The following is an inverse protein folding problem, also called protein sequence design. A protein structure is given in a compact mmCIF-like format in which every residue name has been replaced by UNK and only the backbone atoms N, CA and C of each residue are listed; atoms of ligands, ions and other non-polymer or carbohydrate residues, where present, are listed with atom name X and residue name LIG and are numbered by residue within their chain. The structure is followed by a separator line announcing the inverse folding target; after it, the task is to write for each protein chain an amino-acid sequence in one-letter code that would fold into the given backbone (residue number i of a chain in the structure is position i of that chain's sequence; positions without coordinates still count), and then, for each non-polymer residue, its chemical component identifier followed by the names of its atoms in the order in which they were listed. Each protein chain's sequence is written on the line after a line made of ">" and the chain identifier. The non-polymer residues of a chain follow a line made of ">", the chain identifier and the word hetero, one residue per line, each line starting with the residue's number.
data_IF_253271923995
#
_entry.id   IF_253271923995
#
_cell.length_a   1.000
_cell.length_b   1.000
_cell.length_c   1.000
_cell.angle_alpha   90.00
_cell.angle_beta   90.00
_cell.angle_gamma   90.00
#
_symmetry.space_group_name_H-M   'P 1'
#
loop_
_entity.id
_entity.type
_entity.pdbx_description
1 polymer ?
#
# COMPACT_ATOMS: atom_id res chain seq x y z
N UNK A 1 14.98 17.30 -11.04
CA UNK A 1 13.69 16.40 -11.03
C UNK A 1 13.42 15.68 -10.25
N UNK A 2 12.02 16.31 -9.26
CA UNK A 2 12.12 15.70 -8.19
C UNK A 2 11.09 14.90 -8.74
N UNK A 3 10.54 13.43 -8.96
CA UNK A 3 10.07 12.73 -9.12
C UNK A 3 9.06 12.49 -7.99
N UNK A 4 7.74 11.98 -8.44
CA UNK A 4 6.88 12.53 -7.58
C UNK A 4 6.66 11.66 -6.45
N UNK A 5 6.59 11.94 -5.21
CA UNK A 5 6.58 10.98 -4.23
C UNK A 5 4.77 10.69 -4.14
N UNK A 6 4.40 9.47 -3.66
CA UNK A 6 2.67 9.33 -3.41
C UNK A 6 2.67 10.61 -2.73
N UNK A 7 1.29 11.26 -3.08
CA UNK A 7 0.78 12.15 -1.77
C UNK A 7 -0.04 11.74 -0.57
N UNK A 8 0.27 11.80 0.54
CA UNK A 8 -0.98 12.21 1.51
C UNK A 8 -2.21 11.47 1.23
N UNK A 9 -2.64 11.98 0.60
CA UNK A 9 -4.31 12.51 -0.50
C UNK A 9 -4.48 11.00 -1.17
N UNK A 10 -3.43 11.07 -1.97
CA UNK A 10 -3.71 9.44 -2.98
C UNK A 10 -3.80 8.49 -2.22
N UNK A 11 -2.35 8.00 -0.91
CA UNK A 11 -2.51 7.01 -0.02
C UNK A 11 -3.50 6.95 0.73
N UNK A 12 -4.34 7.88 1.29
CA UNK A 12 -5.25 7.96 2.07
C UNK A 12 -6.65 7.80 1.42
N UNK A 13 -7.10 7.66 -0.45
CA UNK A 13 -7.65 7.11 -1.36
C UNK A 13 -7.91 5.22 -1.48
N UNK A 14 -6.37 5.50 -1.47
CA UNK A 14 -5.68 3.47 -1.75
C UNK A 14 -6.03 2.80 -0.64
N UNK A 15 -5.78 3.68 1.03
CA UNK A 15 -6.39 2.79 1.97
C UNK A 15 -7.98 2.50 2.02
N UNK A 16 -8.19 4.00 1.58
CA UNK A 16 -9.80 3.35 2.05
C UNK A 16 -10.31 2.65 0.80
N UNK A 17 -9.80 2.89 -0.25
CA UNK A 17 -10.27 1.87 -1.19
C UNK A 17 -10.16 0.57 -1.37
N UNK A 18 -8.69 -0.25 -0.75
CA UNK A 18 -8.41 -1.30 -0.02
C UNK A 18 -9.34 -1.72 0.82
N UNK A 19 -9.82 -0.79 1.73
CA UNK A 19 -10.47 -1.31 3.07
C UNK A 19 -12.26 -1.48 2.48
N UNK A 20 -12.48 -0.66 1.47
CA UNK A 20 -13.62 -1.01 0.65
C UNK A 20 -13.55 -2.52 -0.48
N UNK A 21 -12.63 -2.90 -0.66
CA UNK A 21 -12.66 -3.98 -1.75
C UNK A 21 -11.80 -4.71 -0.47
N UNK A 22 -12.31 -6.06 0.13
CA UNK A 22 -11.36 -6.84 0.75
C UNK A 22 -10.88 -8.22 -0.72
N UNK A 23 -11.39 -7.57 -2.06
CA UNK A 23 -10.80 -9.02 -2.57
C UNK A 23 -9.78 -8.77 -3.34
N UNK A 24 -9.81 -7.17 -2.85
CA UNK A 24 -8.10 -6.72 -3.97
C UNK A 24 -7.02 -7.73 -2.49
N UNK A 25 -6.12 -8.20 -2.93
CA UNK A 25 -5.06 -9.36 -2.74
C UNK A 25 -3.81 -8.67 -2.75
N UNK A 26 -3.86 -8.42 -3.84
CA UNK A 26 -2.69 -8.08 -4.77
C UNK A 26 -2.41 -6.70 -4.85
N UNK A 27 -1.40 -5.48 -4.83
CA UNK A 27 -1.12 -4.20 -5.65
C UNK A 27 0.18 -4.68 -6.18
N UNK A 28 0.40 -3.76 -6.72
CA UNK A 28 1.94 -3.05 -7.51
C UNK A 28 2.18 -1.98 -7.37
N UNK A 29 3.32 -1.64 -7.25
CA UNK A 29 4.32 -0.39 -6.10
C UNK A 29 5.15 -0.09 -7.14
N UNK A 30 4.83 1.60 -7.49
CA UNK A 30 6.21 2.07 -8.46
C UNK A 30 7.02 2.59 -7.64
N UNK A 31 8.07 2.70 -7.46
CA UNK A 31 9.11 3.27 -6.67
C UNK A 31 9.77 4.56 -7.70
N UNK A 32 10.22 5.21 -6.69
CA UNK A 32 10.67 6.64 -7.64
C UNK A 32 12.07 6.40 -8.62
N UNK A 33 12.71 5.55 -8.24
CA UNK A 33 13.82 4.42 -8.90
C UNK A 33 13.35 3.84 -10.20
N UNK A 34 12.02 3.94 -10.14
CA UNK A 34 11.60 3.09 -11.69
C UNK A 34 11.99 1.38 -11.32
N UNK A 35 11.84 0.87 -10.12
CA UNK A 35 11.68 -0.43 -9.70
C UNK A 35 10.32 -0.68 -9.50
N UNK A 36 10.05 -2.04 -10.06
CA UNK A 36 8.05 -2.06 -9.49
C UNK A 36 7.99 -3.22 -8.65
N UNK A 37 7.62 -3.19 -7.51
CA UNK A 37 7.11 -4.11 -6.54
C UNK A 37 6.00 -4.49 -6.61
N UNK A 38 5.66 -6.32 -5.96
CA UNK A 38 3.85 -6.79 -6.37
C UNK A 38 4.36 -6.93 -4.55
N UNK A 39 2.74 -6.45 -3.95
CA UNK A 39 2.99 -6.54 -2.67
C UNK A 39 1.60 -7.34 -2.33
N UNK A 40 1.64 -8.36 -2.12
CA UNK A 40 0.53 -9.65 -1.33
C UNK A 40 -0.12 -8.38 -0.03
N UNK A 41 -1.54 -8.34 -0.15
CA UNK A 41 -1.78 -7.48 0.95
C UNK A 41 -2.67 -8.81 1.71
N UNK A 42 -2.53 -10.15 1.56
CA UNK A 42 -3.26 -10.89 2.12
C UNK A 42 -1.50 -11.49 3.61
N UNK A 43 -0.48 -11.21 2.75
CA UNK A 43 0.86 -10.90 4.07
C UNK A 43 1.17 -10.32 4.70
N UNK A 44 0.43 -8.72 4.41
CA UNK A 44 0.83 -7.56 5.54
C UNK A 44 -0.02 -7.56 6.35
N UNK A 45 0.04 -7.24 7.32
CA UNK A 45 -0.51 -7.23 8.86
C UNK A 45 -1.07 -5.74 8.82
N UNK A 46 0.00 -4.52 8.39
CA UNK A 46 -0.28 -3.07 8.59
C UNK A 46 0.36 -2.08 7.22
N UNK A 47 -0.59 -2.28 6.12
CA UNK A 47 -0.47 -1.91 4.80
C UNK A 47 0.59 -0.50 4.56
N UNK A 48 -0.53 0.76 5.92
CA UNK A 48 0.36 2.33 5.91
C UNK A 48 1.48 1.72 6.89
N UNK A 49 2.49 0.81 7.26
CA UNK A 49 3.19 1.05 8.07
C UNK A 49 4.45 0.07 7.44
N UNK A 50 4.05 -1.69 6.72
CA UNK A 50 4.67 -1.99 6.32
C UNK A 50 5.16 -1.67 4.74
N UNK A 51 4.91 -0.31 4.45
CA UNK A 51 5.24 -0.21 2.67
C UNK A 51 5.97 1.19 2.75
N UNK A 52 6.99 1.55 2.58
CA UNK A 52 7.38 2.44 2.61
C UNK A 52 6.98 3.41 1.58
N UNK A 53 5.88 4.14 1.75
CA UNK A 53 5.17 4.74 1.21
C UNK A 53 6.31 6.16 0.76
N UNK A 54 6.77 6.72 1.31
CA UNK A 54 7.93 7.52 1.56
C UNK A 54 9.02 7.40 -0.37
N UNK A 55 8.85 6.23 -0.09
CA UNK A 55 9.51 6.07 -1.63
C UNK A 55 8.94 5.60 -2.87
N UNK A 56 7.74 5.35 -2.85
CA UNK A 56 6.65 4.98 -3.48
C UNK A 56 6.18 6.49 -4.79
N UNK A 57 6.16 6.17 -5.64
CA UNK A 57 5.63 7.13 -6.75
C UNK A 57 4.23 6.67 -7.31
N UNK A 58 4.24 5.45 -7.67
CA UNK A 58 2.62 5.12 -8.04
C UNK A 58 2.32 3.67 -7.65
N UNK A 59 1.17 3.68 -7.60
CA UNK A 59 0.28 2.38 -7.08
C UNK A 59 -0.58 1.74 -7.95
N UNK A 60 -0.63 0.48 -8.71
CA UNK A 60 -1.56 -0.01 -9.40
C UNK A 60 -2.63 -0.92 -8.84
N UNK A 61 -3.43 -1.06 -8.76
CA UNK A 61 -4.56 -2.25 -7.88
C UNK A 61 -5.32 -2.41 -8.98
N UNK A 62 -5.51 -3.94 -9.35
CA UNK A 62 -5.78 -4.83 -10.46
C UNK A 62 -6.71 -5.43 -9.71
N UNK A 63 -8.24 -4.63 -10.72
CA UNK A 63 -9.71 -5.55 -9.85
C UNK A 63 -9.80 -6.78 -10.68
N UNK A 64 -10.96 -7.62 -10.06
CA UNK A 64 -11.29 -9.00 -10.79
C UNK A 64 -11.89 -8.71 -11.70
N UNK A 65 -12.33 -7.09 -12.27
CA UNK A 65 -13.15 -7.28 -13.45
C UNK A 65 -12.16 -7.06 -14.60
N UNK A 66 -10.44 -6.63 -14.45
CA UNK A 66 -9.43 -6.56 -15.12
C UNK A 66 -9.15 -5.36 -15.04
N UNK A 67 -9.96 -4.11 -14.51
CA UNK A 67 -9.67 -2.84 -14.40
C UNK A 67 -8.38 -2.64 -13.57
N UNK A 68 -7.81 -2.05 -14.27
CA UNK A 68 -6.64 -0.93 -13.42
C UNK A 68 -6.68 0.06 -13.06
N UNK A 69 -6.63 0.50 -10.94
CA UNK A 69 -6.83 1.59 -11.01
C UNK A 69 -5.29 2.12 -10.68
N UNK A 70 -4.59 3.15 -10.76
CA UNK A 70 -3.59 3.88 -10.29
C UNK A 70 -3.66 4.81 -9.38
N UNK A 71 -3.08 5.09 -8.11
CA UNK A 71 -2.99 5.79 -7.27
C UNK A 71 -1.28 6.98 -6.81
N UNK A 72 -1.58 7.99 -7.18
CA UNK A 72 0.04 8.35 -7.09
C UNK A 72 0.21 8.93 -8.82
N UNK A 73 1.25 9.39 -8.90
CA UNK A 73 1.73 10.50 -9.82
C UNK A 73 0.16 11.43 -10.66
N UNK A 74 1.15 12.10 -10.66
CA UNK A 74 0.01 13.64 -11.06
C UNK A 74 0.24 13.56 -12.57
N UNK A 75 -1.37 12.57 -12.91
CA UNK A 75 -1.69 12.77 -14.10
C UNK A 75 -2.84 13.70 -13.83
N UNK A 76 -2.47 14.88 -13.93
CA UNK A 76 -3.23 16.04 -13.94
C UNK A 76 -4.12 16.12 -14.98
N UNK A 77 -4.90 15.13 -15.55
CA UNK A 77 -5.54 15.09 -17.05
C UNK A 77 -6.71 14.48 -16.79
N UNK A 78 -7.65 14.71 -16.05
CA UNK A 78 -9.71 14.31 -16.89
C UNK A 78 -10.23 13.47 -15.86
N UNK A 79 -10.14 13.40 -14.51
CA UNK A 79 -11.79 12.62 -14.19
C UNK A 79 -12.51 13.93 -14.03
N UNK A 80 -13.23 14.11 -15.49
CA UNK A 80 -14.36 14.31 -15.62
C UNK A 80 -15.86 13.65 -15.28
N UNK A 81 -15.98 14.03 -13.67
CA UNK A 81 -17.71 14.03 -13.49
C UNK A 81 -18.29 12.87 -13.98
N UNK A 82 -18.46 11.91 -13.11
CA UNK A 82 -19.65 10.91 -13.33
C UNK A 82 -20.68 11.40 -13.05
N UNK A 83 -21.70 12.09 -13.53
CA UNK A 83 -22.88 13.06 -13.17
C UNK A 83 -23.75 11.76 -13.47
N UNK A 84 -24.01 11.94 -11.85
CA UNK A 84 -25.34 11.31 -11.08
C UNK A 84 -26.31 11.62 -12.01
N UNK A 85 -26.58 9.94 -12.25
CA UNK A 85 -27.79 9.70 -13.09
C UNK A 85 -28.83 9.00 -11.78
N UNK A 86 -29.00 10.11 -11.08
CA UNK A 86 -30.61 9.66 -10.07
C UNK A 86 -31.50 10.20 -10.81
N UNK A 87 -32.13 8.99 -11.06
CA UNK A 87 -33.81 10.16 -11.78
C UNK A 87 -34.61 10.68 -10.50
N UNK A 88 -35.20 11.42 -11.25
CA UNK A 88 -36.27 12.51 -10.55
C UNK A 88 -37.59 11.44 -9.44
N UNK A 89 -37.86 12.38 -8.85
CA UNK A 89 -39.59 12.79 -8.54
C UNK A 89 -39.53 11.71 -6.63
N UNK A 90 -39.76 12.28 -5.76
CA UNK A 90 -41.10 12.34 -5.06
C UNK A 90 -40.88 13.42 -3.94
N UNK A 91 -42.04 14.36 -3.70
CA UNK A 91 -42.12 15.59 -3.06
C UNK A 91 -42.52 15.08 -1.50
N UNK A 92 -42.66 15.91 -0.85
CA UNK A 92 -43.57 15.53 0.42
C UNK A 92 -42.43 15.54 1.49
N UNK A 93 -42.04 17.27 2.46
CA UNK A 93 -42.84 17.64 3.45
C UNK A 93 -41.98 17.62 5.20
N UNK A 94 -41.97 18.29 5.66
CA UNK A 94 -42.29 18.72 6.91
C UNK A 94 -41.55 18.06 8.06
N UNK A 95 -40.65 18.86 8.43
CA UNK A 95 -40.75 19.29 9.86
C UNK A 95 -39.81 18.58 11.29
N UNK A 96 -39.37 19.71 11.69
CA UNK A 96 -39.05 19.78 13.49
C UNK A 96 -37.53 19.03 13.85
N UNK A 97 -36.48 19.66 14.31
CA UNK A 97 -36.43 20.07 15.28
C UNK A 97 -36.02 19.13 16.62
N UNK A 98 -34.57 18.98 16.82
CA UNK A 98 -34.26 18.54 18.11
C UNK A 98 -32.75 18.41 18.45
N UNK A 99 -32.45 19.58 19.39
CA UNK A 99 -30.94 19.91 19.45
C UNK A 99 -30.97 18.69 20.45
N UNK A 100 -30.05 17.83 21.22
CA UNK A 100 -29.52 17.09 21.85
C UNK A 100 -27.80 16.63 22.13
N UNK A 101 -27.27 17.42 22.65
CA UNK A 101 -25.93 17.66 23.15
C UNK A 101 -25.74 16.22 24.01
N UNK A 102 -24.65 15.39 23.94
CA UNK A 102 -24.14 14.94 24.76
C UNK A 102 -22.71 14.54 24.21
N UNK A 103 -21.51 15.25 25.29
CA UNK A 103 -20.12 15.06 25.88
C UNK A 103 -19.91 13.87 26.05
N UNK A 104 -19.19 12.84 25.71
CA UNK A 104 -18.95 12.05 26.11
C UNK A 104 -17.55 11.84 26.45
N UNK A 105 -16.95 12.48 27.11
CA UNK A 105 -15.64 12.40 28.12
C UNK A 105 -15.74 10.89 28.86
N UNK A 106 -14.17 10.31 28.49
CA UNK A 106 -13.93 9.11 29.41
C UNK A 106 -12.69 9.17 29.49
N UNK A 107 -11.96 8.91 30.49
CA UNK A 107 -10.77 8.84 31.01
C UNK A 107 -9.77 7.28 31.32
N UNK A 108 -8.53 7.46 31.30
CA UNK A 108 -7.98 6.93 32.19
C UNK A 108 -6.98 5.63 31.52
N UNK A 109 -5.30 5.70 31.70
CA UNK A 109 -4.68 4.85 31.78
C UNK A 109 -4.46 3.51 32.12
N UNK A 110 -4.23 2.56 31.89
CA UNK A 110 -3.17 1.29 32.58
C UNK A 110 -2.30 1.21 31.70
N UNK A 111 -0.87 1.10 31.83
CA UNK A 111 0.72 0.89 32.20
C UNK A 111 0.75 -0.35 32.53
N UNK A 112 1.22 -1.62 32.19
CA UNK A 112 1.49 -3.10 32.46
C UNK A 112 2.22 -3.10 31.36
N UNK A 113 3.50 -3.08 31.97
CA UNK A 113 5.18 -3.70 31.87
C UNK A 113 5.08 -4.82 32.46
N UNK A 114 5.72 -6.02 31.94
CA UNK A 114 6.47 -7.20 32.40
C UNK A 114 7.47 -7.58 31.43
N UNK A 115 8.70 -7.71 31.45
CA UNK A 115 10.20 -8.38 31.43
C UNK A 115 10.26 -9.79 30.82
N UNK A 116 10.87 -10.08 30.35
CA UNK A 116 11.73 -11.39 30.34
C UNK A 116 12.81 -11.46 28.77
N UNK A 117 14.23 -10.76 28.70
CA UNK A 117 15.43 -12.18 29.02
C UNK A 117 15.65 -13.10 28.78
N UNK A 118 16.82 -13.04 27.44
CA UNK A 118 18.25 -13.28 27.53
C UNK A 118 17.87 -14.74 26.61
N UNK A 119 19.19 -15.09 26.16
CA UNK A 119 20.04 -16.04 26.28
C UNK A 119 20.67 -16.72 24.92
N UNK A 120 21.89 -16.88 24.53
CA UNK A 120 22.36 -18.17 24.00
C UNK A 120 22.21 -17.89 22.35
N UNK A 121 23.54 -17.66 21.30
CA UNK A 121 24.92 -17.54 21.62
C UNK A 121 25.09 -19.09 21.53
N UNK A 122 25.27 -19.57 20.63
CA UNK A 122 26.69 -20.66 19.98
C UNK A 122 26.30 -21.37 18.82
N UNK A 123 27.28 -20.94 17.76
CA UNK A 123 29.04 -21.45 17.54
C UNK A 123 28.49 -22.42 16.36
N UNK A 124 29.26 -22.54 15.41
CA UNK A 124 30.43 -22.66 14.90
C UNK A 124 30.11 -24.37 14.38
N UNK A 125 30.96 -24.34 12.33
CA UNK A 125 31.31 -25.34 12.32
C UNK A 125 31.42 -25.06 10.64
N UNK A 126 32.03 -24.53 9.89
CA UNK A 126 33.75 -24.86 9.18
C UNK A 126 32.87 -25.89 7.88
N UNK A 127 33.22 -25.28 6.72
CA UNK A 127 34.55 -25.89 6.24
C UNK A 127 35.01 -26.87 5.22
N UNK A 128 34.39 -26.91 4.13
CA UNK A 128 35.15 -27.95 2.57
C UNK A 128 34.70 -26.59 1.29
N UNK A 129 35.44 -25.81 0.80
CA UNK A 129 36.69 -26.57 -0.31
C UNK A 129 36.40 -27.84 -1.10
N UNK A 130 35.80 -27.28 -1.76
CA UNK A 130 36.89 -27.80 -3.53
C UNK A 130 36.00 -27.19 -4.43
N UNK A 131 36.75 -26.60 -5.31
CA UNK A 131 37.54 -26.75 -6.20
C UNK A 131 37.19 -27.12 -7.86
N UNK A 132 37.70 -26.19 -8.56
CA UNK A 132 37.74 -26.03 -9.83
C UNK A 132 36.55 -26.33 -10.77
N UNK A 133 36.15 -25.56 -11.84
CA UNK A 133 36.48 -25.51 -13.06
C UNK A 133 36.76 -24.43 -14.14
N UNK A 134 37.77 -23.77 -14.22
CA UNK A 134 38.20 -23.08 -15.43
C UNK A 134 37.99 -23.82 -16.72
N UNK A 135 36.97 -23.53 -17.45
CA UNK A 135 37.57 -23.20 -19.15
C UNK A 135 36.48 -22.38 -19.25
N UNK A 136 36.29 -21.91 -20.61
CA UNK A 136 37.88 -21.43 -21.52
C UNK A 136 37.31 -19.87 -22.21
N UNK A 137 38.11 -19.54 -22.94
CA UNK A 137 37.96 -18.44 -24.19
C UNK A 137 36.54 -19.17 -25.59
N UNK A 138 35.85 -17.83 -25.65
CA UNK A 138 36.07 -18.17 -27.22
C UNK A 138 35.21 -16.69 -27.53
N UNK A 139 36.07 -15.92 -28.13
CA UNK A 139 35.79 -14.91 -29.14
C UNK A 139 35.31 -15.24 -29.99
N UNK A 140 34.09 -14.85 -30.76
CA UNK A 140 33.50 -14.46 -32.24
C UNK A 140 32.43 -13.43 -32.29
N UNK A 141 33.22 -12.61 -32.65
CA UNK A 141 32.97 -11.89 -33.70
C UNK A 141 31.65 -11.70 -34.54
N UNK A 142 31.67 -10.68 -35.32
CA UNK A 142 30.71 -10.11 -36.05
C UNK A 142 30.48 -10.25 -37.39
N UNK A 143 29.16 -10.92 -37.69
CA UNK A 143 28.64 -11.32 -39.18
C UNK A 143 27.21 -10.22 -39.14
#
# INVERSE_FOLDING_TARGET
>A
MARGMIFLESLEQLLSYLKAHPEVTEISLEFENGDKDKVDLTEINDVEKDIAWAEVDEVEVELADGTKLAFGAEDDEEDEEDEESEESDDEDEEDEEDEEDEEVSVSAVSEEDEEDEDDDDDDDDDDDDDDDDDEDEDEDEEA
#
